data_IF_707715348403
#
_entry.id   IF_707715348403
#
_cell.length_a   1.000
_cell.length_b   1.000
_cell.length_c   1.000
_cell.angle_alpha   90.00
_cell.angle_beta   90.00
_cell.angle_gamma   90.00
#
_symmetry.space_group_name_H-M   'P 1'
#
loop_
_entity.id
_entity.type
_entity.pdbx_description
1 polymer ?
#
# COMPACT_ATOMS: atom_id res chain seq x y z
N UNK A 1 0.87 1.39 5.43
CA UNK A 1 0.74 1.61 6.95
C UNK A 1 -0.25 1.05 7.30
N UNK A 2 0.31 0.25 8.49
CA UNK A 2 -0.66 -0.02 9.61
C UNK A 2 -0.84 0.69 10.68
N UNK A 3 -1.71 1.71 11.01
CA UNK A 3 -1.60 2.24 12.06
C UNK A 3 -1.72 1.54 13.36
N UNK A 4 -0.26 1.09 13.97
CA UNK A 4 -0.61 1.01 15.35
C UNK A 4 0.17 1.71 16.04
N UNK A 5 -0.87 2.85 16.98
CA UNK A 5 -1.00 3.43 18.17
C UNK A 5 -0.34 5.15 17.35
N UNK A 6 -1.13 5.27 16.50
CA UNK A 6 -0.61 6.63 15.91
C UNK A 6 0.24 7.02 15.26
N UNK A 7 1.65 5.93 15.14
CA UNK A 7 2.53 6.51 14.72
C UNK A 7 3.03 5.60 13.16
N UNK A 8 3.69 6.18 12.09
CA UNK A 8 3.65 5.54 11.10
C UNK A 8 5.17 4.48 10.87
N UNK A 9 5.24 2.95 10.84
CA UNK A 9 5.94 2.30 11.08
C UNK A 9 5.98 2.29 9.49
N UNK A 10 7.29 1.95 8.98
CA UNK A 10 7.73 1.36 7.51
C UNK A 10 8.74 0.35 8.17
N UNK A 11 7.82 -0.76 7.27
CA UNK A 11 8.37 -2.10 7.47
C UNK A 11 9.11 -2.63 6.39
N UNK A 12 10.22 -3.03 6.58
CA UNK A 12 10.94 -4.00 5.32
C UNK A 12 10.43 -5.65 5.75
N UNK A 13 10.00 -6.27 4.83
CA UNK A 13 9.56 -7.94 5.05
C UNK A 13 10.98 -8.44 4.14
N UNK A 14 11.13 -9.44 4.37
CA UNK A 14 12.13 -10.31 3.06
C UNK A 14 11.46 -11.25 2.46
N UNK A 15 11.24 -11.94 1.29
CA UNK A 15 10.57 -12.69 0.94
C UNK A 15 10.30 -14.20 0.97
N UNK A 16 11.63 -14.53 1.40
CA UNK A 16 11.63 -16.17 2.09
C UNK A 16 12.04 -15.91 3.54
N UNK A 17 11.46 -14.88 4.10
CA UNK A 17 11.93 -14.86 5.70
C UNK A 17 10.77 -16.15 6.71
N UNK A 18 11.09 -17.16 7.49
CA UNK A 18 10.39 -17.89 8.54
C UNK A 18 9.93 -17.40 8.90
N UNK A 19 9.30 -15.89 9.29
CA UNK A 19 8.79 -14.94 10.12
C UNK A 19 7.29 -14.10 9.70
N UNK A 20 7.54 -14.22 8.20
CA UNK A 20 6.08 -14.11 7.06
C UNK A 20 5.96 -15.30 7.20
N UNK A 21 4.20 -15.88 7.26
CA UNK A 21 3.71 -16.66 6.78
C UNK A 21 3.07 -16.52 5.83
N UNK A 22 2.21 -15.60 5.32
CA UNK A 22 1.59 -15.44 3.88
C UNK A 22 1.32 -13.76 3.87
N UNK A 23 1.34 -13.54 2.38
CA UNK A 23 0.86 -11.88 1.88
C UNK A 23 -0.01 -12.05 1.35
N UNK A 24 -1.56 -11.66 1.69
CA UNK A 24 -2.21 -11.58 1.06
C UNK A 24 -2.41 -10.23 0.79
N UNK A 25 -2.97 -9.89 -0.86
CA UNK A 25 -3.63 -8.50 -1.45
C UNK A 25 -5.03 -8.25 -1.07
N UNK A 26 -4.82 -7.01 0.03
CA UNK A 26 -6.41 -6.94 0.40
C UNK A 26 -7.12 -6.19 -0.81
N UNK A 27 -5.87 -5.29 -1.47
CA UNK A 27 -6.69 -3.95 -2.38
C UNK A 27 -5.61 -3.75 -3.25
N UNK A 28 -5.90 -3.15 -4.26
CA UNK A 28 -4.93 -2.57 -5.36
C UNK A 28 -5.06 -1.34 -5.36
N UNK A 29 -4.15 -0.59 -4.93
CA UNK A 29 -4.21 1.39 -5.36
C UNK A 29 -4.11 1.30 -6.52
N UNK A 30 -4.33 2.27 -7.29
CA UNK A 30 -4.09 2.99 -8.55
C UNK A 30 -2.79 4.18 -8.06
N UNK A 31 -1.51 3.58 -9.03
CA UNK A 31 -0.48 4.48 -8.83
C UNK A 31 0.41 4.35 -9.88
N UNK A 32 0.58 5.69 -10.20
CA UNK A 32 1.42 5.62 -11.59
C UNK A 32 2.94 5.39 -11.24
N UNK A 33 3.83 5.20 -10.43
CA UNK A 33 5.09 5.68 -9.36
C UNK A 33 5.13 3.98 -8.82
N UNK A 34 6.34 3.03 -9.16
CA UNK A 34 6.65 2.20 -8.25
C UNK A 34 7.36 2.68 -7.09
N UNK A 35 7.75 3.48 -6.81
CA UNK A 35 8.39 4.36 -5.68
C UNK A 35 7.23 5.26 -4.97
N UNK A 36 6.49 5.32 -3.99
CA UNK A 36 5.51 5.91 -3.00
C UNK A 36 6.24 7.30 -2.10
N UNK A 37 6.98 7.57 -2.12
CA UNK A 37 8.09 8.34 -1.12
C UNK A 37 7.35 9.54 -1.41
N UNK A 38 6.73 10.09 -2.71
CA UNK A 38 6.09 10.99 -2.41
C UNK A 38 4.76 11.50 -1.30
N UNK A 39 4.41 10.02 -0.87
CA UNK A 39 3.15 9.72 0.18
C UNK A 39 3.86 10.17 1.51
N UNK A 40 5.24 10.55 1.82
CA UNK A 40 5.78 11.11 2.92
C UNK A 40 5.57 12.38 3.34
N UNK A 41 5.52 13.31 2.53
CA UNK A 41 5.15 14.28 2.39
C UNK A 41 3.53 14.69 2.36
N UNK A 42 2.97 13.92 2.17
CA UNK A 42 1.14 14.34 1.95
C UNK A 42 0.73 13.76 3.19
N UNK A 43 -0.22 14.73 3.60
CA UNK A 43 -1.15 14.30 5.07
C UNK A 43 -2.62 14.30 4.56
N UNK A 44 -3.29 13.63 5.44
CA UNK A 44 -4.98 13.89 5.31
C UNK A 44 -5.65 13.31 3.97
N UNK A 45 -6.41 13.80 3.31
CA UNK A 45 -7.15 13.63 1.89
C UNK A 45 -5.78 13.28 0.90
N UNK A 46 -4.96 14.25 1.11
CA UNK A 46 -3.87 13.93 -0.66
C UNK A 46 -3.17 13.26 -0.26
N UNK A 47 -2.86 12.18 0.67
CA UNK A 47 -2.03 10.76 1.34
C UNK A 47 -3.13 9.60 0.81
N UNK A 48 -4.21 9.87 0.20
CA UNK A 48 -5.35 9.03 -0.08
C UNK A 48 -4.91 8.48 -1.52
N UNK A 49 -4.49 7.21 -1.38
CA UNK A 49 -4.61 6.48 -2.98
C UNK A 49 -5.83 5.48 -3.18
N UNK A 50 -6.47 6.33 -4.26
CA UNK A 50 -7.78 5.61 -4.63
C UNK A 50 -7.85 4.39 -5.05
N UNK A 51 -8.24 3.64 -5.09
CA UNK A 51 -8.69 1.69 -5.30
C UNK A 51 -8.33 1.86 -7.04
N UNK A 52 -7.66 1.03 -7.08
CA UNK A 52 -8.08 0.52 -8.74
C UNK A 52 -8.89 -0.55 -9.16
N UNK A 53 -10.05 0.11 -9.47
CA UNK A 53 -11.15 -0.44 -9.82
C UNK A 53 -10.99 -0.85 -11.13
N UNK A 54 -10.73 -2.22 -11.13
CA UNK A 54 -10.99 -3.08 -12.64
C UNK A 54 -12.10 -2.88 -12.65
N UNK A 55 -12.60 -2.08 -13.69
CA UNK A 55 -13.41 -2.35 -14.26
C UNK A 55 -13.47 -3.39 -15.18
N UNK A 56 -14.18 -3.98 -15.08
CA UNK A 56 -14.35 -5.41 -16.01
C UNK A 56 -14.90 -4.84 -17.41
N UNK A 57 -13.78 -4.36 -18.35
CA UNK A 57 -13.89 -4.43 -19.94
C UNK A 57 -14.23 -6.14 -19.91
N UNK A 58 -15.20 -6.06 -19.76
CA UNK A 58 -15.58 -7.46 -20.30
C UNK A 58 -15.73 -7.34 -21.79
N UNK A 59 -14.79 -8.05 -22.53
CA UNK A 59 -14.75 -7.95 -23.97
C UNK A 59 -15.88 -7.65 -24.32
#
# INVERSE_FOLDING_TARGET
>A
RKISHGEGVERVFQSYSPNVVDVQVKRRGDVRRAKLYYLRGLAGKAARIKEKIKSSSSS
#
